data_IF_581436217962
#
_entry.id   IF_581436217962
#
_cell.length_a   1.000
_cell.length_b   1.000
_cell.length_c   1.000
_cell.angle_alpha   90.00
_cell.angle_beta   90.00
_cell.angle_gamma   90.00
#
_symmetry.space_group_name_H-M   'P 1'
#
loop_
_entity.id
_entity.type
_entity.pdbx_description
1 polymer ?
#
# COMPACT_ATOMS: atom_id res chain seq x y z
N UNK A 1 8.35 -2.85 -11.68
CA UNK A 1 6.97 -2.23 -11.41
C UNK A 1 6.03 -2.63 -11.81
N UNK A 2 5.02 -2.15 -11.19
CA UNK A 2 3.70 -2.61 -11.25
C UNK A 2 2.99 -2.18 -12.72
N UNK A 3 3.24 -1.12 -12.96
CA UNK A 3 2.64 -0.34 -14.30
C UNK A 3 3.46 -1.22 -15.42
N UNK A 4 2.62 -1.59 -16.53
CA UNK A 4 3.24 -2.34 -17.30
C UNK A 4 4.34 -1.52 -18.19
N UNK A 5 3.78 -0.11 -18.37
CA UNK A 5 4.50 0.35 -19.27
C UNK A 5 6.15 0.26 -18.87
N UNK A 6 6.34 0.73 -17.53
CA UNK A 6 7.71 0.94 -16.73
C UNK A 6 8.38 -0.44 -17.03
N UNK A 7 7.58 -1.22 -17.00
CA UNK A 7 8.23 -3.36 -16.86
C UNK A 7 8.70 -3.23 -18.46
N UNK A 8 8.00 -2.97 -19.60
CA UNK A 8 8.08 -2.70 -20.85
C UNK A 8 7.86 -4.38 -21.18
N UNK A 9 9.01 -5.06 -21.77
CA UNK A 9 9.09 -6.21 -22.03
C UNK A 9 8.77 -7.55 -21.43
N UNK A 10 9.32 -7.02 -19.74
CA UNK A 10 9.20 -7.67 -18.30
C UNK A 10 7.78 -7.72 -17.93
N UNK A 11 6.77 -7.02 -18.67
CA UNK A 11 5.23 -6.74 -18.13
C UNK A 11 5.13 -7.74 -17.80
N UNK A 12 4.44 -9.02 -18.56
CA UNK A 12 4.26 -9.95 -18.26
C UNK A 12 4.01 -10.80 -17.14
N UNK A 13 5.69 -10.65 -16.52
CA UNK A 13 5.93 -11.49 -15.19
C UNK A 13 5.71 -11.05 -13.90
N UNK A 14 4.46 -9.82 -14.75
CA UNK A 14 3.57 -9.40 -13.49
C UNK A 14 2.44 -9.61 -13.57
N UNK A 15 1.66 -9.87 -14.58
CA UNK A 15 0.55 -10.07 -14.67
C UNK A 15 -0.68 -10.90 -13.41
N UNK A 16 0.39 -11.95 -12.77
CA UNK A 16 -0.63 -12.77 -12.02
C UNK A 16 -0.26 -11.44 -10.44
N UNK A 17 0.39 -10.68 -10.43
CA UNK A 17 0.22 -9.85 -9.45
C UNK A 17 -0.71 -8.89 -9.92
N UNK A 18 -0.62 -8.42 -10.69
CA UNK A 18 -1.70 -7.24 -11.22
C UNK A 18 -2.90 -7.33 -11.37
N UNK A 19 -3.37 -8.91 -11.76
CA UNK A 19 -4.69 -9.74 -11.75
C UNK A 19 -5.21 -9.70 -9.92
N UNK A 20 -4.15 -10.01 -9.14
CA UNK A 20 -4.19 -9.77 -7.98
C UNK A 20 -4.90 -8.79 -6.75
N UNK A 21 -4.00 -7.57 -7.64
CA UNK A 21 -4.61 -6.07 -7.54
C UNK A 21 -5.78 -5.84 -7.84
N UNK A 22 -6.14 -5.89 -9.10
CA UNK A 22 -7.65 -5.53 -9.80
C UNK A 22 -8.63 -6.45 -8.51
N UNK A 23 -8.14 -7.61 -8.24
CA UNK A 23 -9.33 -8.56 -7.22
C UNK A 23 -9.87 -7.57 -6.08
N UNK A 24 -8.22 -7.34 -5.62
CA UNK A 24 -8.79 -6.80 -3.90
C UNK A 24 -9.21 -5.58 -3.88
N UNK A 25 -8.60 -4.57 -5.40
CA UNK A 25 -9.47 -3.07 -5.57
C UNK A 25 -10.81 -3.14 -5.72
N UNK A 26 -11.21 -4.13 -6.87
CA UNK A 26 -12.78 -4.73 -6.89
C UNK A 26 -13.27 -5.22 -5.79
N UNK A 27 -13.10 -5.86 -4.57
CA UNK A 27 -13.86 -5.96 -3.25
C UNK A 27 -13.92 -5.54 -2.41
N UNK A 28 -12.97 -4.20 -2.62
CA UNK A 28 -12.72 -3.18 -1.50
C UNK A 28 -13.78 -2.09 -1.86
N UNK A 29 -13.81 -1.76 -3.30
CA UNK A 29 -15.20 -0.96 -4.40
C UNK A 29 -16.15 -1.42 -4.11
N UNK A 30 -16.56 -3.32 -4.02
CA UNK A 30 -18.01 -3.53 -3.87
C UNK A 30 -18.76 -3.91 -2.63
N UNK A 31 -17.49 -3.09 -1.63
CA UNK A 31 -17.96 -2.96 0.07
C UNK A 31 -18.69 -1.25 -0.03
N UNK A 32 -18.86 -0.84 -1.44
CA UNK A 32 -19.17 0.67 -1.02
C UNK A 32 -18.91 1.28 -0.41
N UNK A 33 -17.60 1.56 0.08
CA UNK A 33 -17.14 2.99 0.99
C UNK A 33 -17.40 4.15 0.17
N UNK A 34 -17.35 4.93 1.11
CA UNK A 34 -18.31 6.42 0.88
C UNK A 34 -16.92 7.22 0.46
N UNK A 35 -15.87 6.83 1.30
CA UNK A 35 -14.33 7.29 0.71
C UNK A 35 -13.33 5.88 0.79
N UNK A 36 -12.65 6.09 0.07
CA UNK A 36 -11.41 5.51 -0.58
C UNK A 36 -9.82 6.52 0.33
N UNK A 37 -9.45 5.92 1.32
CA UNK A 37 -8.00 6.63 1.48
C UNK A 37 -6.61 5.66 0.49
N UNK A 38 -6.11 6.13 0.17
CA UNK A 38 -4.58 5.68 -0.86
C UNK A 38 -3.83 5.70 0.22
N UNK A 39 -3.27 5.00 1.03
CA UNK A 39 -2.35 4.92 2.50
C UNK A 39 -1.05 3.77 1.91
N UNK A 40 0.02 5.48 2.11
CA UNK A 40 1.33 4.61 1.47
C UNK A 40 2.76 5.48 1.58
N UNK A 41 3.91 5.01 1.78
CA UNK A 41 5.47 5.46 2.41
C UNK A 41 5.66 6.94 1.33
N UNK A 42 5.72 7.92 2.19
CA UNK A 42 5.93 9.49 1.75
C UNK A 42 7.18 9.73 2.20
N UNK A 43 7.32 11.03 1.74
CA UNK A 43 8.36 11.74 2.37
C UNK A 43 7.77 12.92 3.77
N UNK A 44 6.75 12.67 4.23
CA UNK A 44 5.84 13.30 5.68
C UNK A 44 5.25 12.04 5.79
N UNK A 45 4.33 12.68 6.92
CA UNK A 45 3.44 11.94 7.74
C UNK A 45 1.85 12.94 7.97
N UNK A 46 1.25 12.80 6.97
CA UNK A 46 0.36 13.47 7.12
C UNK A 46 -0.73 13.08 5.78
N UNK A 47 -1.92 13.53 6.25
CA UNK A 47 -3.82 13.70 4.92
C UNK A 47 -2.94 14.49 3.18
N UNK A 48 -2.72 13.58 2.30
CA UNK A 48 -3.14 14.64 0.56
C UNK A 48 -4.85 14.77 0.46
N UNK A 49 -4.60 15.95 0.47
CA UNK A 49 -6.02 15.85 0.25
C UNK A 49 -5.88 16.20 -1.10
N UNK A 50 -7.05 15.86 -2.43
CA UNK A 50 -6.96 16.53 -3.79
C UNK A 50 -7.06 18.70 -4.08
N UNK A 51 -6.42 18.91 -5.12
CA UNK A 51 -5.90 18.26 -6.38
C UNK A 51 -4.76 17.20 -5.75
N UNK A 52 -4.08 16.47 -6.14
CA UNK A 52 -2.57 15.96 -6.01
C UNK A 52 -2.37 14.31 -7.37
N UNK A 53 -1.03 14.93 -7.46
CA UNK A 53 -0.99 14.39 -8.95
C UNK A 53 0.40 13.81 -8.69
N UNK A 54 0.59 12.99 -8.81
CA UNK A 54 2.05 11.68 -9.42
C UNK A 54 2.71 11.67 -10.69
N UNK A 55 3.61 11.11 -10.93
CA UNK A 55 4.32 10.69 -12.15
C UNK A 55 5.26 9.55 -12.22
N UNK A 56 5.26 9.25 -13.07
CA UNK A 56 6.30 7.99 -13.54
C UNK A 56 7.26 8.69 -14.21
N UNK A 57 7.36 9.33 -14.60
CA UNK A 57 8.93 10.06 -15.47
C UNK A 57 10.14 9.67 -14.75
N UNK A 58 10.19 9.97 -13.73
CA UNK A 58 12.07 9.41 -12.80
C UNK A 58 11.65 8.16 -13.68
N UNK A 59 10.78 7.36 -13.94
CA UNK A 59 11.24 5.54 -14.33
C UNK A 59 10.94 5.57 -15.99
N UNK A 60 11.17 6.84 -16.35
CA UNK A 60 11.05 7.04 -18.19
C UNK A 60 10.18 6.96 -18.57
N UNK A 61 8.81 6.84 -17.46
CA UNK A 61 7.28 6.63 -18.71
C UNK A 61 6.78 8.12 -18.60
N UNK A 62 6.04 8.45 -19.71
CA UNK A 62 5.75 10.09 -19.17
C UNK A 62 3.89 9.93 -19.12
N UNK A 63 3.96 9.51 -18.24
CA UNK A 63 2.75 8.61 -17.32
C UNK A 63 2.25 9.59 -15.95
N UNK A 64 1.51 10.16 -15.99
CA UNK A 64 1.06 11.31 -14.99
C UNK A 64 -0.10 10.74 -14.81
N UNK A 65 -0.25 10.74 -13.37
CA UNK A 65 -1.61 9.80 -12.24
C UNK A 65 -1.88 10.82 -11.33
N UNK A 66 -3.51 11.82 -11.70
CA UNK A 66 -3.80 12.17 -10.67
C UNK A 66 -4.64 11.47 -9.31
N UNK A 67 -4.68 11.76 -8.20
CA UNK A 67 -4.99 10.83 -6.91
C UNK A 67 -6.75 11.01 -7.23
N UNK A 68 -7.16 11.77 -7.98
CA UNK A 68 -8.67 12.10 -8.49
C UNK A 68 -9.05 12.52 -10.33
N UNK A 69 -9.32 11.48 -10.86
CA UNK A 69 -9.34 11.32 -12.41
C UNK A 69 -9.71 13.03 -12.73
N UNK A 70 -11.29 13.35 -12.05
CA UNK A 70 -11.82 14.50 -12.50
C UNK A 70 -11.46 15.79 -12.32
N UNK A 71 -10.17 15.79 -11.30
CA UNK A 71 -9.70 16.93 -11.14
C UNK A 71 -8.77 17.75 -11.82
N UNK A 72 -8.16 19.07 -11.89
CA UNK A 72 -7.52 19.89 -12.41
C UNK A 72 -5.98 19.41 -12.27
N UNK A 73 -4.92 19.91 -13.16
CA UNK A 73 -3.44 19.38 -13.04
C UNK A 73 -3.25 20.52 -12.09
N UNK A 74 -2.31 20.12 -11.00
CA UNK A 74 -1.51 21.40 -9.92
C UNK A 74 -1.97 20.48 -8.36
N UNK A 75 -1.26 21.15 -7.45
CA UNK A 75 -1.68 20.59 -5.75
C UNK A 75 -0.32 19.78 -5.62
N UNK A 76 -0.80 18.71 -4.66
CA UNK A 76 0.69 18.23 -3.97
C UNK A 76 1.23 16.94 -4.51
N UNK A 77 2.19 16.63 -4.71
CA UNK A 77 2.90 16.27 -5.61
C UNK A 77 2.63 14.71 -4.59
N UNK A 78 2.23 13.55 -5.41
CA UNK A 78 2.23 12.28 -4.81
C UNK A 78 3.35 11.53 -4.74
N UNK A 79 3.92 11.05 -3.06
CA UNK A 79 4.42 9.96 -3.77
C UNK A 79 4.57 8.73 -4.07
N UNK A 80 5.57 7.96 -4.94
CA UNK A 80 5.34 6.73 -5.61
C UNK A 80 4.46 5.95 -5.30
N UNK A 81 4.34 5.40 -4.22
CA UNK A 81 3.51 4.67 -3.50
C UNK A 81 1.58 4.68 -3.58
N UNK A 82 1.89 6.11 -3.58
CA UNK A 82 0.00 6.68 -3.38
C UNK A 82 -0.13 6.79 -4.86
N UNK A 83 0.89 7.16 -5.83
CA UNK A 83 0.69 7.36 -7.26
C UNK A 83 0.35 6.14 -7.69
N UNK A 84 1.02 4.59 -7.27
CA UNK A 84 0.34 3.40 -8.02
C UNK A 84 -0.74 2.87 -7.23
N UNK A 85 -1.53 3.21 -6.23
CA UNK A 85 -2.68 3.24 -5.58
C UNK A 85 -3.54 4.02 -6.19
N UNK A 86 -3.28 5.04 -6.60
CA UNK A 86 -4.22 6.03 -7.21
C UNK A 86 -4.52 5.34 -8.60
N UNK A 87 -2.95 4.91 -9.47
CA UNK A 87 -3.06 4.12 -11.43
C UNK A 87 -3.89 2.92 -10.59
N UNK A 88 -3.95 2.12 -9.74
CA UNK A 88 -4.94 0.81 -9.79
C UNK A 88 -6.45 1.71 -9.75
N UNK A 89 -6.73 2.25 -8.27
CA UNK A 89 -7.62 2.81 -8.16
C UNK A 89 -8.41 3.36 -9.78
N UNK A 90 -7.69 4.21 -10.94
CA UNK A 90 -7.78 4.70 -12.05
C UNK A 90 -8.40 3.91 -13.14
N UNK A 91 -8.67 2.36 -12.71
CA UNK A 91 -8.23 1.04 -13.52
C UNK A 91 -10.13 0.65 -13.36
N UNK A 92 -10.79 1.00 -12.40
CA UNK A 92 -11.77 0.83 -11.62
C UNK A 92 -13.03 2.04 -11.78
N UNK A 93 -14.33 1.73 -11.88
CA UNK A 93 -15.57 2.70 -11.31
C UNK A 93 -15.96 2.74 -10.48
N UNK A 94 -15.47 3.86 -9.78
CA UNK A 94 -15.90 4.44 -8.42
C UNK A 94 -16.29 5.71 -7.98
N UNK A 95 -17.60 5.64 -7.28
CA UNK A 95 -18.04 7.24 -6.55
C UNK A 95 -17.56 7.45 -5.31
N UNK A 96 -17.03 6.58 -4.56
CA UNK A 96 -16.65 6.90 -3.25
C UNK A 96 -15.42 8.15 -3.66
N UNK A 97 -15.31 9.02 -2.75
CA UNK A 97 -14.68 10.37 -2.36
C UNK A 97 -12.99 9.77 -2.49
N UNK A 98 -11.79 10.03 -2.87
CA UNK A 98 -10.82 9.47 -2.93
C UNK A 98 -9.83 10.97 -2.35
N UNK A 99 -8.84 9.94 -1.19
CA UNK A 99 -7.63 10.74 -0.47
C UNK A 99 -7.18 10.12 -0.30
N UNK A 100 -5.37 10.90 0.32
CA UNK A 100 -4.47 10.07 0.36
C UNK A 100 -3.78 10.04 1.79
N UNK A 101 -3.08 9.04 1.78
CA UNK A 101 -2.21 9.59 3.16
C UNK A 101 -0.76 8.90 3.13
N UNK A 102 -0.05 9.85 3.47
CA UNK A 102 1.31 9.53 3.18
C UNK A 102 1.90 9.17 4.49
N UNK A 103 2.68 8.23 4.85
CA UNK A 103 3.87 8.17 5.60
C UNK A 103 4.89 7.80 5.88
N UNK A 104 5.67 8.30 6.64
CA UNK A 104 7.61 8.91 6.56
C UNK A 104 8.07 7.32 7.22
N UNK A 105 9.12 6.68 6.03
CA UNK A 105 9.43 5.25 6.78
C UNK A 105 10.41 5.18 8.26
N UNK A 106 10.23 6.46 9.03
CA UNK A 106 10.87 6.93 10.42
C UNK A 106 10.06 7.15 10.98
N UNK A 107 8.44 7.30 10.66
CA UNK A 107 7.48 7.87 11.50
C UNK A 107 7.29 7.17 12.77
N UNK A 108 6.76 7.76 14.17
CA UNK A 108 7.41 7.39 15.37
C UNK A 108 5.80 6.16 15.39
N UNK A 109 5.70 5.58 16.64
CA UNK A 109 4.17 4.97 16.43
C UNK A 109 3.31 6.06 17.07
N UNK A 110 3.55 6.49 17.75
CA UNK A 110 2.40 7.92 18.35
C UNK A 110 1.78 8.71 16.64
N UNK A 111 2.49 9.10 15.66
CA UNK A 111 1.96 9.31 14.83
C UNK A 111 1.32 8.30 14.14
N UNK A 112 1.60 7.24 13.88
CA UNK A 112 1.16 6.13 13.15
C UNK A 112 0.08 5.88 13.63
N UNK A 113 -0.61 5.71 15.13
CA UNK A 113 -0.98 5.72 15.88
C UNK A 113 -2.52 6.88 15.85
N UNK A 114 -1.92 8.29 15.68
CA UNK A 114 -2.83 9.73 15.49
C UNK A 114 -3.73 9.68 13.85
N UNK A 115 -2.80 9.41 13.16
CA UNK A 115 -3.40 8.38 11.97
C UNK A 115 -4.45 7.42 11.66
N UNK A 116 -3.93 6.48 12.77
CA UNK A 116 -5.32 5.33 12.79
C UNK A 116 -6.88 6.12 13.11
N UNK A 117 -6.77 6.72 14.01
CA UNK A 117 -7.76 6.97 14.88
C UNK A 117 -8.28 8.56 14.06
N UNK A 118 -7.29 9.32 13.32
CA UNK A 118 -7.82 10.25 12.20
C UNK A 118 -8.73 9.42 11.23
N UNK A 119 -7.84 8.20 10.91
CA UNK A 119 -9.40 7.57 10.21
C UNK A 119 -10.22 7.17 10.09
N UNK A 120 -10.03 6.53 11.67
CA UNK A 120 -11.35 5.72 12.47
C UNK A 120 -12.93 6.85 12.66
N UNK A 121 -12.09 7.88 12.60
CA UNK A 121 -12.96 9.03 13.13
C UNK A 121 -13.48 9.52 11.75
N UNK A 122 -12.96 9.23 10.39
CA UNK A 122 -13.31 9.82 8.85
C UNK A 122 -14.40 9.65 8.98
N UNK A 123 -15.58 10.16 8.26
CA UNK A 123 -16.77 9.74 8.21
C UNK A 123 -17.19 9.94 6.69
N UNK A 124 -18.31 9.20 6.22
CA UNK A 124 -18.92 8.47 6.10
C UNK A 124 -17.91 7.22 5.77
N UNK A 125 -18.43 5.67 5.84
CA UNK A 125 -17.46 5.00 5.54
C UNK A 125 -16.03 4.49 4.76
N UNK A 126 -15.42 4.04 5.22
CA UNK A 126 -13.78 4.13 4.77
C UNK A 126 -13.25 3.09 3.68
N UNK A 127 -12.48 2.95 2.85
CA UNK A 127 -12.51 1.49 2.22
C UNK A 127 -10.61 2.25 2.66
N UNK A 128 -9.47 1.53 2.80
CA UNK A 128 -8.50 1.59 3.19
C UNK A 128 -7.80 0.73 1.76
N UNK A 129 -6.62 1.54 0.81
CA UNK A 129 -6.08 0.84 -0.22
C UNK A 129 -4.83 1.42 0.15
N UNK A 130 -4.62 0.27 1.07
CA UNK A 130 -2.95 0.34 1.98
C UNK A 130 -1.69 -0.25 0.72
N UNK A 131 -0.57 0.76 0.31
CA UNK A 131 0.23 0.51 -0.13
C UNK A 131 1.83 -0.14 0.39
N UNK A 132 2.92 -0.89 -0.05
CA UNK A 132 3.93 -0.99 0.59
C UNK A 132 4.12 -2.57 0.32
N UNK A 133 5.44 -2.47 -0.15
CA UNK A 133 5.89 -3.57 -0.13
C UNK A 133 7.00 -4.44 1.32
N UNK A 134 7.47 -5.61 0.63
CA UNK A 134 7.98 -6.65 1.65
C UNK A 134 9.42 -6.38 1.86
N UNK A 135 9.93 -6.99 1.93
CA UNK A 135 11.75 -6.99 1.85
C UNK A 135 12.49 -6.61 0.51
N UNK A 136 13.32 -5.75 0.34
CA UNK A 136 14.05 -5.96 -1.01
C UNK A 136 15.12 -6.40 -0.78
N UNK A 137 15.23 -7.58 -0.26
CA UNK A 137 16.66 -8.11 0.24
C UNK A 137 16.39 -9.62 -0.49
N UNK A 138 15.94 -10.35 -1.25
CA UNK A 138 15.66 -11.19 -1.44
C UNK A 138 16.37 -12.16 -2.22
N UNK A 139 17.48 -12.23 -2.28
CA UNK A 139 18.78 -12.66 -3.06
C UNK A 139 19.76 -11.60 -3.47
N UNK A 140 20.84 -12.55 -4.42
CA UNK A 140 22.13 -11.60 -4.89
C UNK A 140 21.47 -10.68 -5.72
N UNK A 141 20.40 -10.53 -6.29
CA UNK A 141 20.17 -9.64 -7.44
C UNK A 141 19.01 -8.50 -7.17
N UNK A 142 18.55 -8.49 -5.70
CA UNK A 142 18.09 -7.94 -4.95
C UNK A 142 18.77 -6.09 -4.82
N UNK A 143 17.77 -4.97 -4.99
CA UNK A 143 18.49 -3.98 -4.79
C UNK A 143 18.71 -3.56 -3.36
N UNK A 144 18.61 -4.63 -2.11
CA UNK A 144 18.90 -4.46 -0.75
C UNK A 144 19.82 -5.67 -0.90
N UNK A 145 20.56 -6.23 -1.87
CA UNK A 145 21.45 -7.41 -2.08
C UNK A 145 20.73 -8.19 -0.82
N UNK A 146 21.24 -9.84 -0.40
CA UNK A 146 20.88 -11.05 -0.08
C UNK A 146 21.28 -10.64 1.25
N UNK A 147 19.93 -10.40 1.90
CA UNK A 147 20.01 -10.67 3.27
C UNK A 147 19.23 -12.21 4.16
N UNK A 148 20.01 -12.91 4.53
CA UNK A 148 19.22 -14.36 5.06
C UNK A 148 18.17 -14.07 6.02
N UNK A 149 18.03 -13.12 6.78
CA UNK A 149 16.55 -12.59 7.66
C UNK A 149 15.27 -12.20 6.84
N UNK A 150 15.23 -11.86 5.69
CA UNK A 150 14.50 -11.22 4.81
C UNK A 150 13.79 -12.17 4.23
N UNK A 151 14.06 -13.35 4.37
CA UNK A 151 12.76 -14.22 4.13
C UNK A 151 11.55 -14.64 5.36
N UNK A 152 11.91 -14.85 6.65
CA UNK A 152 11.15 -15.44 7.73
C UNK A 152 10.68 -13.87 8.19
N UNK A 153 11.34 -12.57 7.69
CA UNK A 153 10.25 -11.77 7.90
C UNK A 153 9.14 -11.29 6.67
N UNK A 154 9.45 -11.82 5.86
CA UNK A 154 7.96 -11.86 4.84
C UNK A 154 7.43 -12.67 5.26
N UNK A 155 7.98 -13.80 5.67
CA UNK A 155 6.89 -15.41 5.49
C UNK A 155 5.77 -14.27 7.23
N UNK A 156 6.29 -14.10 7.99
CA UNK A 156 5.39 -13.46 8.87
C UNK A 156 4.57 -12.05 8.98
N UNK A 157 4.67 -11.56 7.62
CA UNK A 157 4.30 -10.38 6.97
C UNK A 157 2.91 -11.17 6.22
N UNK A 158 3.16 -11.95 5.23
CA UNK A 158 2.18 -12.65 4.66
C UNK A 158 1.41 -13.44 5.57
N UNK A 159 2.00 -13.85 6.92
CA UNK A 159 1.14 -14.85 7.67
C UNK A 159 0.25 -13.80 8.32
N UNK A 160 0.66 -12.63 8.57
CA UNK A 160 -0.43 -11.57 9.81
C UNK A 160 -1.30 -10.57 8.52
N UNK A 161 -1.11 -10.80 7.32
CA UNK A 161 -1.82 -10.33 6.34
C UNK A 161 -2.56 -11.49 6.08
N UNK A 162 -2.38 -12.45 5.82
CA UNK A 162 -3.59 -13.67 5.56
C UNK A 162 -4.52 -13.89 6.50
N UNK A 163 -4.18 -13.87 7.87
CA UNK A 163 -5.08 -13.91 9.02
C UNK A 163 -5.59 -12.62 9.48
N UNK A 164 -5.32 -11.58 9.13
CA UNK A 164 -6.00 -10.19 9.15
C UNK A 164 -5.43 -9.63 10.81
N UNK A 165 -4.26 -9.98 11.05
CA UNK A 165 -3.66 -9.81 12.46
C UNK A 165 -2.92 -8.38 12.78
N UNK A 166 -3.70 -7.65 13.11
CA UNK A 166 -3.09 -6.30 13.56
C UNK A 166 -2.03 -6.12 14.40
N UNK A 167 -2.13 -7.10 15.22
CA UNK A 167 -1.34 -6.87 16.48
C UNK A 167 0.23 -7.58 15.90
N UNK A 168 0.22 -8.63 14.82
CA UNK A 168 1.56 -8.95 14.32
C UNK A 168 2.40 -7.75 13.14
N UNK A 169 1.56 -6.84 12.89
CA UNK A 169 1.43 -5.91 11.97
C UNK A 169 2.03 -4.80 12.44
N UNK A 170 1.25 -4.49 13.75
CA UNK A 170 1.78 -3.84 14.49
C UNK A 170 3.38 -3.83 15.28
N UNK A 171 3.50 -5.19 15.58
CA UNK A 171 5.08 -5.40 15.96
C UNK A 171 6.18 -5.42 15.08
N UNK A 172 5.83 -5.33 13.98
CA UNK A 172 6.84 -5.55 13.18
C UNK A 172 8.32 -4.40 13.62
N UNK A 173 9.37 -4.47 13.97
CA UNK A 173 9.96 -4.17 14.36
C UNK A 173 11.01 -2.62 13.21
N UNK A 174 11.10 -1.65 13.70
CA UNK A 174 11.27 -0.27 12.87
C UNK A 174 12.75 -0.56 12.06
N UNK A 175 13.59 -1.29 13.01
CA UNK A 175 15.44 -1.29 12.73
C UNK A 175 15.39 -2.28 11.51
N UNK A 176 15.02 -3.47 11.79
CA UNK A 176 15.15 -4.35 11.21
C UNK A 176 13.89 -4.18 9.65
N UNK A 177 13.17 -3.88 9.94
CA UNK A 177 12.39 -3.28 8.57
C UNK A 177 13.05 -2.31 7.77
N UNK A 178 14.42 -1.16 7.91
CA UNK A 178 14.32 -0.47 7.79
C UNK A 178 16.31 -1.14 7.52
N UNK A 179 16.67 -1.64 7.46
CA UNK A 179 17.69 -3.00 7.74
C UNK A 179 17.62 -4.09 6.19
N UNK A 180 16.13 -4.48 6.31
CA UNK A 180 15.46 -5.11 5.03
C UNK A 180 14.98 -4.44 3.82
N UNK A 181 14.87 -2.84 3.90
CA UNK A 181 14.40 -1.66 3.08
C UNK A 181 12.90 -2.45 2.63
N UNK A 182 12.23 -2.48 3.75
CA UNK A 182 10.62 -2.98 3.91
C UNK A 182 9.66 -1.63 3.70
N UNK A 183 9.51 -1.24 2.56
CA UNK A 183 8.37 0.00 2.38
C UNK A 183 7.45 -0.30 3.31
N UNK A 184 6.60 -1.24 3.18
CA UNK A 184 5.64 -1.00 3.52
C UNK A 184 5.07 -1.10 5.23
N UNK A 185 6.51 -1.16 6.24
CA UNK A 185 5.90 -1.37 7.91
C UNK A 185 5.19 -0.11 8.10
N UNK A 186 5.73 1.13 7.62
CA UNK A 186 4.69 2.19 8.49
C UNK A 186 3.21 2.47 8.20
N UNK A 187 3.08 2.08 6.37
CA UNK A 187 1.28 2.19 5.82
C UNK A 187 0.92 0.85 6.55
N UNK A 188 1.70 -0.13 6.61
CA UNK A 188 0.83 -1.83 7.69
C UNK A 188 0.66 -1.26 8.89
N UNK A 189 1.53 -0.41 9.55
CA UNK A 189 1.14 -0.30 11.14
C UNK A 189 0.05 1.22 11.57
N UNK A 190 -0.07 1.63 10.53
CA UNK A 190 -1.13 2.66 10.41
C UNK A 190 -2.64 1.50 9.80
N UNK A 191 -2.50 0.73 8.85
CA UNK A 191 -3.84 -0.04 8.48
C UNK A 191 -4.22 -1.18 9.95
N UNK A 192 -3.33 -1.52 10.45
CA UNK A 192 -3.41 -2.07 11.04
C UNK A 192 -4.05 -1.39 12.91
N UNK A 193 -3.51 0.12 12.99
CA UNK A 193 -4.32 0.66 13.75
C UNK A 193 -5.42 1.10 13.56
N UNK A 194 -5.47 1.30 12.25
CA UNK A 194 -7.33 2.02 11.98
C UNK A 194 -8.11 0.83 12.30
N UNK A 195 -7.95 -0.56 11.48
CA UNK A 195 -8.58 -1.88 11.72
C UNK A 195 -8.89 -2.45 13.57
N UNK A 196 -7.92 -1.75 14.35
CA UNK A 196 -7.71 -2.26 16.10
C UNK A 196 -9.00 -1.14 16.34
N UNK A 197 -8.44 0.04 15.82
CA UNK A 197 -9.59 1.26 16.15
C UNK A 197 -11.20 0.99 15.63
N UNK A 198 -10.92 0.76 14.75
CA UNK A 198 -12.71 0.78 14.09
C UNK A 198 -13.34 -0.97 14.86
N UNK A 199 -12.21 -1.98 15.26
CA UNK A 199 -12.65 -2.90 16.19
C UNK A 199 -13.65 -3.86 15.24
N UNK A 200 -14.43 -5.26 15.65
CA UNK A 200 -15.16 -5.83 15.23
C UNK A 200 -14.02 -6.99 14.94
N UNK A 201 -14.23 -8.22 14.10
CA UNK A 201 -14.04 -9.33 13.53
C UNK A 201 -13.35 -9.40 11.55
N UNK A 202 -12.05 -9.49 11.88
CA UNK A 202 -11.51 -9.10 10.39
C UNK A 202 -11.03 -10.55 9.58
N UNK A 203 -11.72 -11.38 8.49
CA UNK A 203 -11.19 -12.00 7.51
C UNK A 203 -10.22 -11.10 6.54
N UNK A 204 -8.86 -11.71 6.64
CA UNK A 204 -7.73 -11.76 5.45
C UNK A 204 -8.33 -13.06 4.52
N UNK A 205 -7.63 -12.29 3.77
CA UNK A 205 -7.42 -13.34 2.42
C UNK A 205 -6.08 -12.67 1.84
N UNK A 206 -5.28 -13.52 1.43
CA UNK A 206 -3.56 -13.56 1.18
C UNK A 206 -3.93 -14.11 -0.81
N UNK A 207 -4.00 -12.68 -1.35
CA UNK A 207 -4.17 -13.66 -2.74
C UNK A 207 -2.73 -13.64 -3.80
N UNK A 208 -1.43 -12.83 -3.29
CA UNK A 208 -0.42 -12.94 -3.78
C UNK A 208 0.76 -12.98 -2.58
N UNK A 209 1.99 -13.85 -2.99
CA UNK A 209 3.25 -13.16 -2.15
C UNK A 209 3.88 -14.14 -3.31
N UNK A 210 4.82 -12.81 -3.57
CA UNK A 210 6.41 -13.36 -4.36
C UNK A 210 7.22 -12.86 -4.49
N UNK A 211 8.56 -13.31 -4.61
CA UNK A 211 9.63 -11.94 -4.77
C UNK A 211 10.66 -11.68 -5.94
N UNK A 212 9.91 -11.99 -7.39
CA UNK A 212 10.72 -12.06 -8.56
C UNK A 212 11.42 -11.36 -9.09
N UNK A 213 11.32 -9.76 -8.41
CA UNK A 213 12.78 -9.06 -8.47
C UNK A 213 13.99 -8.82 -7.30
N UNK A 214 13.67 -9.57 -6.56
CA UNK A 214 14.53 -9.91 -5.00
C UNK A 214 13.57 -8.39 -3.86
N UNK A 215 12.36 -8.24 -4.76
CA UNK A 215 11.56 -7.41 -3.66
C UNK A 215 10.02 -8.24 -3.87
N UNK A 216 9.26 -8.14 -2.06
CA UNK A 216 8.90 -9.52 -1.44
C UNK A 216 7.53 -8.15 -1.95
N UNK A 217 6.54 -8.87 -3.26
CA UNK A 217 5.22 -8.09 -3.02
C UNK A 217 4.22 -8.96 -2.46
N UNK A 218 3.10 -8.42 -1.85
CA UNK A 218 1.92 -8.87 -1.34
C UNK A 218 0.75 -8.36 -1.38
N UNK A 219 -0.31 -9.12 -1.76
CA UNK A 219 -1.97 -8.67 -2.36
C UNK A 219 -2.60 -9.42 -1.22
N UNK A 220 -3.63 -8.36 -0.47
CA UNK A 220 -4.51 -8.87 0.89
C UNK A 220 -5.10 -8.21 0.59
N UNK A 221 -6.64 -9.01 1.11
CA UNK A 221 -8.08 -8.23 1.35
C UNK A 221 -8.57 -8.71 2.69
N UNK A 222 -8.91 -7.38 3.56
CA UNK A 222 -9.70 -7.65 4.12
C UNK A 222 -11.47 -7.17 4.58
N UNK A 223 -11.90 -8.02 5.30
CA UNK A 223 -13.09 -7.61 5.25
C UNK A 223 -13.72 -7.50 6.41
N UNK A 224 -14.62 -7.29 6.90
CA UNK A 224 -15.58 -7.55 8.34
C UNK A 224 -16.19 -8.85 8.34
N UNK A 225 -15.98 -10.06 9.28
CA UNK A 225 -16.72 -10.82 9.45
C UNK A 225 -18.08 -11.03 9.73
#
# INVERSE_FOLDING_TARGET
MLVPEVAGAAASELDALRAACDTAVSRLLAAKPDCVVVLGSGPSTEWIIPPAIGTLGPFGVDLTVPLVPALPEGGTVLPISVTIGAWLLARHRTRARIVGIQVTPDASADEMARLAEEIDTYRPRVGLLTMGDGSACRGQKAPGYDDPRAQAYDESVAAALAAADPEALLGLDPALSAELKVAGRAPWQVLAGAVRAAGGDWRGELHYDAAPYGVTYFVAGWEAA
#
